data_IF_300055354989
#
_entry.id   IF_300055354989
#
_cell.length_a   1.000
_cell.length_b   1.000
_cell.length_c   1.000
_cell.angle_alpha   90.00
_cell.angle_beta   90.00
_cell.angle_gamma   90.00
#
_symmetry.space_group_name_H-M   'P 1'
#
loop_
_entity.id
_entity.type
_entity.pdbx_description
1 polymer ?
#
# COMPACT_ATOMS: atom_id res chain seq x y z
N UNK A 1 -92.69 -31.82 -31.43
CA UNK A 1 -91.71 -32.75 -31.45
C UNK A 1 -90.58 -31.88 -31.78
N UNK A 2 -89.17 -31.95 -31.23
CA UNK A 2 -88.43 -31.98 -30.14
C UNK A 2 -87.59 -31.62 -29.42
N UNK A 3 -87.85 -31.62 -27.86
CA UNK A 3 -86.69 -31.21 -26.62
C UNK A 3 -85.08 -32.35 -26.72
N UNK A 4 -84.21 -31.30 -26.85
CA UNK A 4 -83.13 -31.97 -26.67
C UNK A 4 -82.40 -31.09 -25.32
N UNK A 5 -81.96 -32.30 -24.37
CA UNK A 5 -81.68 -31.72 -22.87
C UNK A 5 -79.85 -31.19 -23.10
N UNK A 6 -80.46 -30.32 -21.99
CA UNK A 6 -78.71 -29.99 -21.48
C UNK A 6 -77.41 -31.00 -20.74
N UNK A 7 -77.06 -31.36 -21.42
CA UNK A 7 -75.96 -32.03 -20.56
C UNK A 7 -75.04 -31.35 -19.64
N UNK A 8 -75.52 -31.90 -18.01
CA UNK A 8 -75.34 -31.65 -17.09
C UNK A 8 -73.59 -32.21 -17.25
N UNK A 9 -72.69 -31.13 -17.26
CA UNK A 9 -71.45 -31.36 -16.38
C UNK A 9 -71.10 -31.50 -15.49
N UNK A 10 -70.81 -32.83 -15.11
CA UNK A 10 -70.06 -33.02 -13.74
C UNK A 10 -68.69 -32.67 -13.07
N UNK A 11 -68.91 -32.22 -12.23
CA UNK A 11 -67.72 -31.60 -11.29
C UNK A 11 -66.97 -32.80 -10.71
N UNK A 12 -65.84 -33.17 -11.60
CA UNK A 12 -64.98 -34.19 -10.72
C UNK A 12 -64.54 -33.41 -8.89
N UNK A 13 -65.25 -34.18 -8.19
CA UNK A 13 -65.03 -33.95 -6.79
C UNK A 13 -63.49 -34.66 -6.63
N UNK A 14 -62.34 -33.67 -6.58
CA UNK A 14 -60.91 -34.19 -6.26
C UNK A 14 -61.30 -34.60 -4.78
N UNK A 15 -61.10 -35.79 -4.32
CA UNK A 15 -60.97 -36.41 -3.15
C UNK A 15 -60.30 -36.10 -2.51
N UNK A 16 -60.54 -35.12 -1.28
CA UNK A 16 -58.99 -34.89 -0.56
C UNK A 16 -58.59 -35.92 0.45
N UNK A 17 -57.34 -36.86 0.02
CA UNK A 17 -56.82 -37.60 0.90
C UNK A 17 -56.12 -36.42 2.03
N UNK A 18 -56.74 -36.53 3.45
CA UNK A 18 -55.96 -36.00 4.47
C UNK A 18 -54.62 -36.14 4.30
N UNK A 19 -53.79 -35.75 4.73
CA UNK A 19 -52.46 -35.49 4.91
C UNK A 19 -52.08 -36.77 6.83
N UNK A 20 -51.29 -37.32 6.51
CA UNK A 20 -51.05 -37.72 8.16
C UNK A 20 -50.63 -36.95 9.02
N UNK A 21 -50.76 -36.80 10.26
CA UNK A 21 -50.26 -36.01 11.26
C UNK A 21 -48.45 -36.34 11.24
N UNK A 22 -48.28 -37.42 10.90
CA UNK A 22 -46.88 -38.30 10.43
C UNK A 22 -45.91 -37.35 9.79
N UNK A 23 -46.90 -36.99 8.61
CA UNK A 23 -46.43 -36.83 7.15
C UNK A 23 -45.75 -35.19 7.41
N UNK A 24 -46.88 -34.57 8.05
CA UNK A 24 -46.31 -33.13 8.04
C UNK A 24 -44.99 -33.09 9.33
N UNK A 25 -44.87 -33.58 10.11
CA UNK A 25 -43.97 -33.34 11.27
C UNK A 25 -43.08 -34.14 10.82
N UNK A 26 -42.20 -34.96 9.09
CA UNK A 26 -41.21 -35.65 8.85
C UNK A 26 -40.95 -34.22 7.70
N UNK A 27 -42.42 -33.55 6.99
CA UNK A 27 -41.79 -32.52 6.19
C UNK A 27 -41.24 -31.22 6.69
N UNK A 28 -41.67 -31.05 7.84
CA UNK A 28 -41.34 -30.40 8.83
C UNK A 28 -39.55 -30.24 9.13
N UNK A 29 -39.05 -31.15 10.10
CA UNK A 29 -38.12 -31.60 10.00
C UNK A 29 -37.26 -31.96 8.87
N UNK A 30 -37.42 -32.28 7.67
CA UNK A 30 -36.63 -32.32 6.21
C UNK A 30 -35.90 -30.43 6.22
N UNK A 31 -37.66 -29.94 6.09
CA UNK A 31 -37.47 -28.57 5.90
C UNK A 31 -36.05 -27.76 7.02
N UNK A 32 -35.89 -27.99 7.81
CA UNK A 32 -35.12 -27.72 8.89
C UNK A 32 -33.98 -28.18 8.93
N UNK A 33 -33.77 -29.17 8.36
CA UNK A 33 -32.18 -30.21 8.29
C UNK A 33 -31.57 -28.74 6.81
N UNK A 34 -32.43 -29.04 5.76
CA UNK A 34 -31.77 -28.30 4.63
C UNK A 34 -31.92 -27.01 4.85
N UNK A 35 -32.70 -26.20 5.73
CA UNK A 35 -32.53 -24.96 5.74
C UNK A 35 -31.18 -24.54 6.98
N UNK A 36 -30.70 -25.50 7.52
CA UNK A 36 -29.42 -25.38 8.40
C UNK A 36 -28.37 -25.45 7.25
N UNK A 37 -28.30 -26.55 6.61
CA UNK A 37 -27.01 -26.31 5.58
C UNK A 37 -27.16 -25.15 4.75
N UNK A 38 -28.23 -24.70 4.16
CA UNK A 38 -27.97 -23.29 3.07
C UNK A 38 -27.44 -22.26 3.93
N UNK A 39 -27.78 -22.17 5.78
CA UNK A 39 -27.47 -21.09 6.31
C UNK A 39 -25.56 -21.21 6.37
N UNK A 40 -25.50 -22.74 6.72
CA UNK A 40 -24.04 -22.85 6.95
C UNK A 40 -23.20 -22.58 5.89
N UNK A 41 -23.85 -22.53 4.78
CA UNK A 41 -23.25 -22.35 2.92
C UNK A 41 -23.19 -21.19 2.57
N UNK A 42 -24.02 -20.18 3.17
CA UNK A 42 -24.60 -18.62 3.23
C UNK A 42 -23.24 -18.05 3.97
N UNK A 43 -23.00 -18.27 5.41
CA UNK A 43 -21.89 -17.92 6.43
C UNK A 43 -20.47 -18.21 5.41
N UNK A 44 -20.42 -19.27 5.07
CA UNK A 44 -19.14 -19.15 4.24
C UNK A 44 -19.10 -18.81 3.12
N UNK A 45 -20.09 -18.51 2.02
CA UNK A 45 -19.64 -17.64 1.16
C UNK A 45 -19.91 -16.52 1.24
N UNK A 46 -20.58 -15.73 2.56
CA UNK A 46 -20.16 -14.58 3.18
C UNK A 46 -18.24 -14.56 3.35
N UNK A 47 -18.18 -14.98 4.38
CA UNK A 47 -17.16 -14.90 4.88
C UNK A 47 -16.08 -15.35 3.49
N UNK A 48 -16.25 -15.65 2.38
CA UNK A 48 -15.21 -15.74 1.23
C UNK A 48 -14.95 -14.60 0.57
N UNK A 49 -16.59 -13.78 0.41
CA UNK A 49 -16.38 -12.45 -0.03
C UNK A 49 -16.00 -11.80 0.13
N UNK A 50 -15.80 -11.39 1.94
CA UNK A 50 -15.03 -10.59 2.40
C UNK A 50 -13.48 -10.65 2.70
N UNK A 51 -13.28 -12.07 2.62
CA UNK A 51 -11.89 -12.30 2.58
C UNK A 51 -11.15 -11.65 0.69
N UNK A 52 -11.84 -11.96 0.30
CA UNK A 52 -11.81 -11.56 -1.44
C UNK A 52 -11.69 -9.90 -1.69
N UNK A 53 -12.37 -9.42 -0.85
CA UNK A 53 -13.08 -7.55 -0.98
C UNK A 53 -11.62 -7.26 -0.11
N UNK A 54 -10.82 -7.78 0.93
CA UNK A 54 -9.64 -7.49 1.76
C UNK A 54 -8.88 -7.29 0.49
N UNK A 55 -8.29 -8.85 -0.04
CA UNK A 55 -7.46 -8.68 -0.87
C UNK A 55 -7.27 -8.23 -1.55
N UNK A 56 -8.61 -7.94 -2.56
CA UNK A 56 -8.72 -7.03 -3.49
C UNK A 56 -8.01 -5.40 -3.32
N UNK A 57 -8.56 -5.20 -1.98
CA UNK A 57 -7.93 -3.45 -1.42
C UNK A 57 -6.32 -3.93 -1.05
N UNK A 58 -6.23 -4.81 -0.42
CA UNK A 58 -4.62 -5.13 -0.20
C UNK A 58 -3.45 -5.14 -2.02
N UNK A 59 -4.03 -5.62 -2.44
CA UNK A 59 -3.71 -5.58 -3.85
C UNK A 59 -3.63 -3.88 -4.62
N UNK A 60 -4.23 -3.49 -4.27
CA UNK A 60 -4.57 -1.66 -4.57
C UNK A 60 -3.99 -1.25 -4.07
N UNK A 61 -3.52 -1.17 -2.88
CA UNK A 61 -2.75 -0.35 -1.82
C UNK A 61 -1.12 -1.26 -2.34
N UNK A 62 -0.99 -2.37 -1.85
CA UNK A 62 -0.01 -2.41 -2.78
C UNK A 62 0.74 -2.08 -3.82
N UNK A 63 0.26 -1.85 -5.02
CA UNK A 63 0.59 -1.14 -6.26
C UNK A 63 0.35 0.41 -6.06
N UNK A 64 -0.23 1.11 -5.48
CA UNK A 64 -0.52 2.53 -4.81
C UNK A 64 1.14 2.70 -4.22
N UNK A 65 1.51 2.10 -3.06
CA UNK A 65 2.32 2.01 -2.33
C UNK A 65 3.72 2.28 -3.52
N UNK A 66 3.93 1.06 -3.93
CA UNK A 66 5.00 0.95 -4.54
C UNK A 66 4.87 2.26 -6.04
N UNK A 67 4.26 2.49 -6.72
CA UNK A 67 4.21 3.54 -7.35
C UNK A 67 4.51 5.00 -6.90
N UNK A 68 3.97 5.25 -5.97
CA UNK A 68 4.64 6.19 -5.01
C UNK A 68 5.53 6.23 -4.60
N UNK A 69 6.52 5.56 -3.96
CA UNK A 69 7.68 5.27 -3.49
C UNK A 69 8.65 5.30 -4.67
N UNK A 70 8.27 4.67 -5.60
CA UNK A 70 9.40 4.55 -6.68
C UNK A 70 9.30 5.74 -7.65
N UNK A 71 8.30 6.69 -7.46
CA UNK A 71 8.52 7.77 -8.42
C UNK A 71 9.05 9.11 -7.54
N UNK A 72 8.35 9.03 -6.27
CA UNK A 72 9.28 9.87 -5.23
C UNK A 72 11.35 9.56 -5.55
N UNK A 73 11.18 8.30 -4.92
CA UNK A 73 13.23 8.18 -4.66
C UNK A 73 13.88 7.95 -6.24
N UNK A 74 12.88 7.78 -7.31
CA UNK A 74 13.73 7.89 -8.75
C UNK A 74 13.76 9.58 -8.87
N UNK A 75 13.29 10.34 -7.97
CA UNK A 75 13.54 12.04 -8.56
C UNK A 75 14.04 12.43 -7.47
N UNK A 76 14.25 11.74 -6.60
CA UNK A 76 15.91 12.14 -5.51
C UNK A 76 16.55 12.65 -5.87
N UNK A 77 17.47 14.01 -5.39
CA UNK A 77 18.24 14.37 -5.99
C UNK A 77 18.22 15.29 -7.29
N UNK A 78 16.90 15.27 -8.00
CA UNK A 78 16.59 15.72 -9.07
C UNK A 78 16.86 17.53 -9.04
N UNK A 79 17.31 18.22 -9.77
CA UNK A 79 17.54 19.60 -9.97
C UNK A 79 17.28 20.41 -11.47
N UNK A 80 16.39 21.40 -11.04
CA UNK A 80 16.51 22.14 -12.69
C UNK A 80 17.92 22.94 -12.90
N UNK A 81 17.90 23.15 -14.29
CA UNK A 81 18.40 24.10 -14.94
C UNK A 81 20.12 23.65 -14.53
N UNK A 82 20.40 22.59 -14.79
CA UNK A 82 22.01 22.15 -14.59
C UNK A 82 23.02 23.12 -15.08
N UNK A 83 23.01 23.85 -15.83
CA UNK A 83 23.75 25.09 -16.80
C UNK A 83 23.88 25.89 -15.29
N UNK A 84 22.81 26.41 -14.47
CA UNK A 84 23.27 27.66 -13.50
C UNK A 84 23.21 27.12 -12.41
N UNK A 85 22.55 26.04 -12.17
CA UNK A 85 22.67 25.60 -10.50
C UNK A 85 23.00 24.26 -10.64
N UNK A 86 23.35 23.85 -9.24
CA UNK A 86 24.08 22.78 -9.16
C UNK A 86 23.01 22.15 -7.79
N UNK A 87 23.36 21.04 -7.34
CA UNK A 87 23.29 20.54 -6.52
C UNK A 87 22.76 20.97 -5.08
N UNK A 88 24.65 21.77 -4.74
CA UNK A 88 24.46 22.35 -3.49
C UNK A 88 23.62 23.92 -3.37
N UNK A 89 23.52 23.99 -4.58
CA UNK A 89 23.61 25.96 -4.74
C UNK A 89 21.63 25.41 -4.54
N UNK A 90 20.90 24.55 -4.65
CA UNK A 90 19.54 24.61 -4.65
C UNK A 90 18.95 23.63 -3.60
N UNK A 91 19.62 22.37 -3.51
CA UNK A 91 19.80 21.86 -2.18
C UNK A 91 20.23 22.38 -0.93
N UNK A 92 20.35 23.12 -0.33
CA UNK A 92 20.91 24.21 0.97
C UNK A 92 21.14 23.26 1.90
N UNK A 93 21.91 23.30 3.10
CA UNK A 93 21.68 22.82 4.15
C UNK A 93 20.74 22.96 4.95
N UNK A 94 20.05 22.00 5.26
CA UNK A 94 19.21 22.32 6.31
C UNK A 94 19.38 21.26 7.66
N UNK A 95 18.65 22.38 8.87
CA UNK A 95 19.37 21.65 9.95
C UNK A 95 17.56 21.34 11.13
N UNK A 96 16.83 21.15 9.99
CA UNK A 96 15.53 20.57 10.78
C UNK A 96 15.61 18.85 11.30
N UNK A 97 15.39 19.19 12.39
CA UNK A 97 15.42 17.61 13.19
C UNK A 97 14.17 16.28 12.97
N UNK A 98 12.98 17.36 12.01
CA UNK A 98 11.85 15.94 12.06
C UNK A 98 12.37 15.17 10.94
N UNK A 99 12.86 15.42 9.86
CA UNK A 99 13.73 14.24 9.10
C UNK A 99 14.67 14.33 9.06
N UNK A 100 15.62 14.50 9.77
CA UNK A 100 17.19 14.70 9.94
C UNK A 100 17.90 15.77 9.39
N UNK A 101 19.15 16.02 9.66
CA UNK A 101 19.81 17.81 9.40
C UNK A 101 19.89 16.89 7.65
N UNK A 102 20.41 17.80 6.81
CA UNK A 102 20.61 17.44 6.05
C UNK A 102 21.73 18.40 5.42
N UNK A 103 22.92 18.04 4.57
CA UNK A 103 24.30 18.85 4.65
C UNK A 103 23.37 19.71 2.69
N UNK A 104 24.36 20.56 2.06
CA UNK A 104 24.35 21.09 1.31
C UNK A 104 24.72 20.20 -0.13
N UNK A 105 23.99 19.85 -1.06
CA UNK A 105 23.52 18.62 -1.81
C UNK A 105 23.12 17.40 -1.44
N UNK A 106 23.27 17.13 -0.37
CA UNK A 106 22.56 16.22 -0.19
C UNK A 106 21.16 15.03 -0.19
N UNK A 107 20.66 14.62 -1.24
CA UNK A 107 19.46 14.15 -1.68
C UNK A 107 18.70 12.87 -0.97
N UNK A 108 19.37 12.52 -0.01
CA UNK A 108 19.04 11.30 0.59
C UNK A 108 19.40 11.06 2.26
N UNK A 109 18.44 10.90 3.13
CA UNK A 109 18.88 10.11 4.37
C UNK A 109 18.01 9.36 4.73
N UNK A 110 17.60 8.71 6.19
CA UNK A 110 17.39 7.85 6.78
C UNK A 110 17.70 7.50 7.81
N UNK A 111 16.78 6.55 8.71
CA UNK A 111 17.32 5.91 10.37
C UNK A 111 16.83 4.51 9.58
N UNK A 112 17.44 3.58 10.61
CA UNK A 112 17.71 1.84 10.16
C UNK A 112 16.73 2.03 12.03
N UNK A 113 15.71 1.30 11.66
CA UNK A 113 14.82 0.48 12.79
C UNK A 113 15.26 -0.15 13.46
N UNK A 114 14.44 -1.10 14.13
CA UNK A 114 14.13 -1.87 14.95
C UNK A 114 13.74 -3.10 14.39
N UNK A 115 12.53 -3.38 14.24
CA UNK A 115 11.60 -3.87 13.43
C UNK A 115 10.14 -3.80 13.13
N UNK A 116 8.87 -3.90 13.53
CA UNK A 116 7.59 -3.39 12.35
C UNK A 116 6.98 -2.30 12.95
N UNK A 117 6.17 -1.75 12.38
CA UNK A 117 5.37 -1.21 12.42
C UNK A 117 6.35 0.47 12.69
N UNK A 118 5.78 1.59 13.32
CA UNK A 118 6.50 3.07 13.42
C UNK A 118 8.16 2.44 13.94
N UNK A 119 8.14 1.31 14.01
CA UNK A 119 9.82 1.05 14.65
C UNK A 119 10.48 0.72 13.37
N UNK A 120 9.97 0.70 11.95
CA UNK A 120 10.34 0.10 10.96
C UNK A 120 11.45 1.47 10.42
N UNK A 121 12.29 1.23 9.84
CA UNK A 121 13.10 1.93 8.80
C UNK A 121 12.41 3.75 8.48
N UNK A 122 13.16 4.63 8.03
CA UNK A 122 12.74 5.80 7.87
C UNK A 122 13.42 6.17 6.16
N UNK A 123 13.17 6.46 5.01
CA UNK A 123 13.63 7.65 4.25
C UNK A 123 12.93 8.67 3.71
N UNK A 124 14.45 9.60 4.08
CA UNK A 124 14.05 11.15 3.54
C UNK A 124 14.62 11.29 2.13
N UNK A 125 13.81 11.66 1.09
CA UNK A 125 14.21 12.18 -0.34
C UNK A 125 13.99 13.58 -0.71
N UNK A 126 15.19 14.08 -1.05
CA UNK A 126 14.98 15.48 -0.88
C UNK A 126 15.44 15.82 -2.48
N UNK A 127 14.56 16.58 -3.69
CA UNK A 127 14.94 16.93 -4.35
C UNK A 127 14.55 18.66 -4.97
N UNK A 128 14.89 19.61 -6.11
CA UNK A 128 14.72 20.76 -6.28
C UNK A 128 13.93 20.69 -7.60
N UNK A 129 12.74 21.38 -7.42
CA UNK A 129 11.84 21.50 -8.94
C UNK A 129 11.68 22.84 -9.28
N UNK A 130 11.60 22.73 -10.79
CA UNK A 130 11.00 24.32 -11.16
C UNK A 130 9.50 24.44 -11.45
N UNK A 131 9.08 25.27 -11.58
CA UNK A 131 7.29 25.63 -11.53
C UNK A 131 7.21 24.90 -12.82
N UNK A 132 5.95 24.42 -12.72
CA UNK A 132 5.67 23.49 -13.87
C UNK A 132 6.56 22.50 -14.67
N UNK A 133 7.54 21.52 -14.18
CA UNK A 133 8.37 21.02 -14.99
C UNK A 133 7.82 19.26 -14.49
N UNK A 134 6.20 19.35 -13.74
CA UNK A 134 5.96 18.06 -13.41
C UNK A 134 6.02 17.10 -12.41
N UNK A 135 7.30 17.53 -11.98
CA UNK A 135 7.67 16.80 -10.65
C UNK A 135 7.15 16.57 -9.78
N UNK A 136 6.44 15.35 -9.12
CA UNK A 136 5.11 14.95 -8.17
C UNK A 136 6.45 14.68 -6.88
N UNK A 137 5.36 15.37 -6.03
CA UNK A 137 6.03 15.06 -4.62
C UNK A 137 5.25 13.94 -4.20
N UNK A 138 5.46 13.37 -2.70
CA UNK A 138 4.85 12.30 -2.12
C UNK A 138 3.86 12.13 -2.34
N UNK A 139 2.67 13.23 -1.90
CA UNK A 139 1.71 13.30 -1.78
C UNK A 139 1.12 13.94 -3.00
N UNK A 140 1.31 14.05 -4.55
CA UNK A 140 0.97 14.01 -5.70
C UNK A 140 0.86 15.14 -5.95
N UNK A 141 1.21 16.27 -5.63
CA UNK A 141 1.70 17.73 -5.67
C UNK A 141 2.65 18.09 -6.90
N UNK A 142 2.59 19.21 -7.61
CA UNK A 142 3.57 19.62 -8.47
C UNK A 142 4.15 21.16 -7.98
N UNK A 143 5.03 21.41 -8.31
CA UNK A 143 5.38 23.00 -8.16
C UNK A 143 4.92 23.60 -9.25
N UNK A 144 3.59 24.78 -8.49
CA UNK A 144 2.72 25.95 -9.81
C UNK A 144 3.03 27.38 -9.11
N UNK A 145 4.33 27.72 -8.39
CA UNK A 145 4.74 29.15 -7.51
C UNK A 145 5.53 29.83 -8.13
N UNK A 146 5.75 29.86 -9.31
CA UNK A 146 6.36 30.47 -10.48
C UNK A 146 7.88 30.70 -9.61
N UNK A 147 8.51 29.81 -9.17
CA UNK A 147 9.54 29.69 -8.29
C UNK A 147 10.18 28.61 -8.04
N UNK A 148 11.78 28.14 -7.99
CA UNK A 148 12.19 26.83 -7.67
C UNK A 148 11.80 26.29 -6.37
N UNK A 149 11.65 25.03 -5.95
CA UNK A 149 10.99 24.69 -4.38
C UNK A 149 11.48 23.46 -4.24
N UNK A 150 11.94 23.29 -3.33
CA UNK A 150 12.82 21.88 -2.86
C UNK A 150 11.79 21.13 -1.96
N UNK A 151 11.33 20.17 -2.30
CA UNK A 151 10.72 19.20 -1.49
C UNK A 151 11.86 18.07 -0.66
N UNK A 152 10.90 18.25 0.40
CA UNK A 152 11.62 17.12 1.33
C UNK A 152 10.31 15.90 1.99
N UNK A 153 11.11 14.59 1.00
CA UNK A 153 9.48 13.68 1.16
C UNK A 153 10.34 12.84 2.38
N UNK A 154 9.72 12.44 3.27
CA UNK A 154 9.83 11.54 4.17
C UNK A 154 8.56 10.83 4.79
N UNK A 155 9.05 9.03 4.06
CA UNK A 155 8.27 7.86 4.16
C UNK A 155 8.34 7.07 5.20
N UNK A 156 7.49 6.49 6.12
CA UNK A 156 7.56 6.12 7.23
C UNK A 156 6.39 5.04 7.49
N UNK A 157 6.08 4.37 8.81
CA UNK A 157 4.69 3.95 8.71
C UNK A 157 4.01 4.24 10.12
N UNK A 158 3.31 4.06 9.80
CA UNK A 158 2.91 4.46 11.50
C UNK A 158 2.40 3.75 12.57
N UNK A 159 2.10 4.03 13.67
CA UNK A 159 1.25 3.34 14.84
C UNK A 159 0.05 2.48 14.43
N UNK A 160 -0.84 2.24 13.28
CA UNK A 160 -1.85 1.75 13.03
C UNK A 160 -0.96 0.81 11.46
N UNK A 161 -0.17 0.71 11.31
CA UNK A 161 0.87 0.05 10.05
C UNK A 161 0.33 0.80 8.47
N UNK A 162 0.28 2.41 8.46
CA UNK A 162 0.15 2.79 7.02
C UNK A 162 1.54 3.17 6.81
N UNK A 163 2.06 2.81 5.32
CA UNK A 163 2.79 3.57 4.73
C UNK A 163 2.15 5.25 4.88
N UNK A 164 3.08 6.21 5.17
CA UNK A 164 2.49 7.53 5.71
C UNK A 164 4.11 8.47 4.56
N UNK A 165 3.37 9.39 4.26
CA UNK A 165 4.51 10.53 3.61
C UNK A 165 4.51 11.86 4.42
N UNK A 166 5.54 12.70 5.02
CA UNK A 166 5.19 13.49 5.41
C UNK A 166 6.51 14.35 4.24
N UNK A 167 5.59 15.80 3.77
CA UNK A 167 6.11 16.52 3.02
C UNK A 167 6.59 18.06 3.84
N UNK A 168 8.26 18.05 3.68
CA UNK A 168 8.56 19.31 4.23
C UNK A 168 9.08 19.38 5.77
N UNK A 169 8.70 18.38 6.12
CA UNK A 169 8.37 17.70 7.98
C UNK A 169 6.68 18.43 8.27
N UNK A 170 5.98 18.73 7.61
CA UNK A 170 4.69 18.50 7.96
C UNK A 170 4.14 17.44 8.84
N UNK A 171 2.75 17.70 9.07
CA UNK A 171 2.02 16.30 9.74
C UNK A 171 2.23 15.38 8.87
N UNK A 172 2.16 13.72 8.64
CA UNK A 172 2.51 12.89 8.10
C UNK A 172 1.15 12.26 7.28
N UNK A 173 0.91 12.39 6.68
CA UNK A 173 -0.21 11.51 5.19
C UNK A 173 -0.25 10.31 5.31
N UNK A 174 -1.19 9.64 5.75
CA UNK A 174 -1.25 8.27 5.59
C UNK A 174 -1.71 7.64 3.83
N UNK A 175 -0.94 6.92 3.21
CA UNK A 175 -0.47 6.99 1.62
C UNK A 175 -1.62 5.28 1.69
N UNK A 176 -1.37 4.24 2.21
CA UNK A 176 -1.73 3.30 2.59
C UNK A 176 -1.79 2.22 3.34
N UNK A 177 -2.45 1.74 4.05
CA UNK A 177 -2.61 0.73 4.89
C UNK A 177 -2.03 -0.82 4.53
N UNK A 178 -2.03 -1.56 5.74
CA UNK A 178 -1.66 -2.69 5.96
C UNK A 178 -0.13 -3.21 5.81
N UNK A 179 0.84 -2.35 5.97
CA UNK A 179 1.93 -2.39 6.10
C UNK A 179 2.58 -2.88 7.41
N UNK A 180 3.19 -3.68 7.93
CA UNK A 180 3.55 -3.99 8.87
C UNK A 180 5.30 -4.33 9.28
N UNK A 181 5.91 -3.92 7.65
CA UNK A 181 7.25 -3.63 8.20
C UNK A 181 7.85 -2.35 6.58
N UNK A 182 8.66 -2.03 6.89
CA UNK A 182 9.49 -1.02 6.14
C UNK A 182 11.23 -0.84 6.63
N UNK A 183 11.67 -1.59 4.97
CA UNK A 183 13.39 -1.60 5.10
C UNK A 183 13.61 -1.02 4.22
N UNK A 184 15.04 -0.20 4.24
CA UNK A 184 15.58 0.36 3.16
C UNK A 184 17.00 0.26 3.61
N UNK A 185 17.76 -0.21 2.44
CA UNK A 185 19.30 -0.24 2.38
C UNK A 185 19.88 0.25 1.37
N UNK A 186 20.89 1.24 1.37
CA UNK A 186 21.62 2.03 0.73
C UNK A 186 22.66 1.49 -0.16
N UNK A 187 22.30 1.32 -1.29
CA UNK A 187 23.59 1.39 -2.46
C UNK A 187 24.42 1.87 -2.20
N UNK A 188 25.84 2.13 -1.94
CA UNK A 188 26.85 2.74 -1.44
C UNK A 188 28.04 2.49 -2.73
N UNK A 189 28.14 4.07 -3.12
CA UNK A 189 29.75 4.04 -4.56
C UNK A 189 30.82 4.19 -3.25
N UNK A 190 31.04 3.34 -2.77
CA UNK A 190 32.77 3.87 -1.64
C UNK A 190 33.89 4.17 -2.46
N UNK A 191 33.69 4.35 -3.32
CA UNK A 191 35.30 4.60 -4.57
C UNK A 191 34.92 5.50 -5.34
N UNK A 192 33.53 6.26 -5.57
CA UNK A 192 33.44 7.12 -6.42
C UNK A 192 33.26 7.02 -7.55
N UNK A 193 33.48 6.04 -8.29
CA UNK A 193 33.50 5.34 -9.41
C UNK A 193 31.82 5.61 -10.48
N UNK A 194 30.84 6.05 -9.61
CA UNK A 194 29.50 6.09 -10.18
C UNK A 194 28.38 4.96 -9.80
N UNK A 195 29.55 3.66 -9.94
CA UNK A 195 28.33 2.27 -9.20
C UNK A 195 28.65 2.27 -7.72
N UNK A 196 27.33 1.26 -7.61
CA UNK A 196 26.76 1.01 -6.35
C UNK A 196 28.19 -0.25 -6.03
N UNK A 197 28.85 -0.24 -4.75
CA UNK A 197 30.10 -1.46 -4.51
C UNK A 197 28.82 -2.30 -3.21
N UNK A 198 28.26 -1.55 -2.58
CA UNK A 198 27.64 -2.43 -1.33
C UNK A 198 26.45 -1.70 -1.04
N UNK A 199 25.81 -2.44 -0.26
CA UNK A 199 24.30 -2.24 0.39
C UNK A 199 24.38 -1.99 1.99
N UNK A 200 24.18 -0.47 2.71
CA UNK A 200 24.73 -0.60 3.52
C UNK A 200 23.48 -0.15 4.82
N UNK A 201 22.61 -0.21 6.09
CA UNK A 201 22.05 0.19 6.80
C UNK A 201 21.97 1.85 7.01
N UNK A 202 21.02 2.57 6.83
CA UNK A 202 21.18 3.83 7.22
C UNK A 202 22.24 4.59 8.72
N UNK A 203 22.50 3.41 9.36
CA UNK A 203 23.34 3.45 10.85
C UNK A 203 24.85 3.41 9.95
N UNK A 204 25.06 2.30 9.15
CA UNK A 204 26.00 2.55 8.85
C UNK A 204 27.09 3.39 7.74
N UNK A 205 25.99 3.73 7.04
CA UNK A 205 26.29 5.00 5.67
C UNK A 205 26.31 6.43 6.26
N UNK A 206 25.65 6.62 7.54
CA UNK A 206 25.59 7.75 9.00
C UNK A 206 27.19 7.41 9.42
N UNK A 207 27.33 6.47 9.70
CA UNK A 207 28.69 6.56 10.65
C UNK A 207 29.99 6.74 9.52
N UNK A 208 29.90 6.13 8.05
CA UNK A 208 30.80 6.54 7.06
C UNK A 208 30.91 7.41 6.58
N UNK A 209 29.87 8.51 6.95
CA UNK A 209 29.77 9.54 6.39
C UNK A 209 29.47 9.64 4.79
N UNK A 210 28.78 8.55 4.20
CA UNK A 210 28.01 7.98 2.74
C UNK A 210 27.35 8.97 2.38
N UNK A 211 26.45 9.56 3.16
CA UNK A 211 25.07 10.17 2.28
C UNK A 211 25.40 10.29 1.12
N UNK A 212 26.29 11.24 0.94
CA UNK A 212 26.68 11.53 -0.80
C UNK A 212 26.90 10.95 -1.67
N UNK A 213 27.14 9.61 -1.48
CA UNK A 213 27.78 8.66 -1.96
C UNK A 213 26.94 7.82 -2.21
N UNK A 214 25.49 8.13 -1.84
CA UNK A 214 24.07 6.68 -1.70
C UNK A 214 23.50 7.25 -3.31
N UNK A 215 23.72 6.07 -4.53
CA UNK A 215 23.47 5.71 -5.78
C UNK A 215 21.90 5.12 -5.58
N UNK A 216 21.69 4.47 -5.35
CA UNK A 216 20.93 3.37 -5.19
C UNK A 216 20.07 2.91 -3.59
N UNK A 217 18.76 2.83 -3.51
CA UNK A 217 18.19 2.30 -2.62
C UNK A 217 17.37 0.75 -2.88
N UNK A 218 17.65 -0.22 -2.30
CA UNK A 218 16.82 -1.37 -1.77
C UNK A 218 15.77 -1.16 -0.50
N UNK A 219 14.28 -0.63 -1.23
CA UNK A 219 13.48 -1.03 -0.28
C UNK A 219 12.49 -2.33 -0.26
N UNK A 220 12.16 -2.52 0.60
CA UNK A 220 10.97 -3.68 1.18
C UNK A 220 10.34 -3.18 2.11
N UNK A 221 8.91 -3.63 1.38
CA UNK A 221 7.51 -3.76 2.12
C UNK A 221 6.97 -4.93 2.13
N UNK A 222 6.13 -5.03 4.00
CA UNK A 222 6.34 -6.37 4.22
C UNK A 222 4.30 -6.18 4.63
N UNK A 223 3.90 -6.11 3.70
CA UNK A 223 2.27 -6.01 4.06
C UNK A 223 1.46 -7.75 4.47
N UNK A 224 0.76 -7.40 5.57
CA UNK A 224 0.12 -8.18 6.42
C UNK A 224 -1.63 -8.49 6.44
N UNK A 225 -1.97 -9.67 5.86
CA UNK A 225 -3.50 -9.84 6.04
C UNK A 225 -3.51 -11.05 7.03
N UNK A 226 -5.20 -10.60 8.08
CA UNK A 226 -5.01 -12.02 8.38
C UNK A 226 -6.94 -12.70 7.95
N UNK A 227 -6.47 -13.72 7.48
CA UNK A 227 -7.91 -14.43 6.57
C UNK A 227 -8.54 -15.04 7.98
N UNK A 228 -9.58 -14.98 8.17
CA UNK A 228 -10.76 -15.76 9.23
C UNK A 228 -11.01 -16.70 8.55
N UNK A 229 -10.82 -17.41 8.00
CA UNK A 229 -11.30 -18.81 7.13
C UNK A 229 -10.23 -20.20 8.40
N UNK A 230 -11.56 -20.66 9.07
CA UNK A 230 -10.88 -22.06 9.65
C UNK A 230 -9.57 -22.16 9.95
N UNK A 231 -9.16 -21.02 10.99
CA UNK A 231 -7.83 -21.31 11.33
C UNK A 231 -7.00 -19.79 10.86
N UNK A 232 -6.81 -18.99 11.39
CA UNK A 232 -5.95 -17.48 11.50
C UNK A 232 -4.35 -17.85 10.55
N UNK A 233 -5.07 -17.70 9.04
CA UNK A 233 -3.15 -17.78 8.58
C UNK A 233 -3.23 -16.54 8.21
N UNK A 234 -2.28 -16.01 8.74
CA UNK A 234 -1.82 -15.00 8.48
C UNK A 234 -0.77 -14.53 7.26
N UNK A 235 -1.48 -14.20 6.39
CA UNK A 235 -0.41 -14.26 4.75
C UNK A 235 0.66 -12.82 5.12
N UNK A 236 1.66 -12.87 4.69
CA UNK A 236 2.85 -12.13 4.44
C UNK A 236 3.70 -11.93 3.84
N UNK A 237 3.31 -10.66 2.79
CA UNK A 237 3.62 -11.17 1.36
C UNK A 237 4.63 -9.87 1.25
N UNK A 238 6.26 -10.10 1.12
CA UNK A 238 7.15 -9.16 1.01
C UNK A 238 7.61 -8.70 -0.71
N UNK A 239 7.71 -7.12 -0.81
CA UNK A 239 7.85 -6.86 -2.15
C UNK A 239 9.10 -6.38 -1.41
N UNK A 240 10.36 -6.47 -2.70
CA UNK A 240 11.84 -5.92 -2.75
C UNK A 240 11.81 -5.42 -4.01
N UNK A 241 12.67 -4.27 -3.66
CA UNK A 241 12.43 -3.23 -5.36
C UNK A 241 13.99 -2.63 -4.42
N UNK A 242 14.87 -2.58 -5.89
CA UNK A 242 15.57 -1.73 -6.28
C UNK A 242 15.74 -0.46 -7.17
N UNK A 243 15.77 0.46 -6.46
CA UNK A 243 15.74 1.93 -7.11
C UNK A 243 16.61 2.77 -7.07
N UNK A 244 17.03 3.34 -8.44
CA UNK A 244 18.72 4.60 -8.58
C UNK A 244 18.19 5.90 -8.28
N UNK A 245 18.21 6.70 -7.87
CA UNK A 245 18.77 8.08 -7.55
C UNK A 245 18.76 8.67 -9.02
N UNK A 246 17.87 9.85 -9.04
CA UNK A 246 18.43 10.73 -9.95
C UNK A 246 19.43 12.00 -9.60
N UNK A 247 19.66 12.06 -8.26
CA UNK A 247 20.42 12.89 -7.85
C UNK A 247 22.32 12.14 -8.30
N UNK A 248 23.03 12.41 -9.20
CA UNK A 248 24.37 12.15 -10.01
C UNK A 248 25.15 13.09 -8.90
N UNK A 249 25.81 12.31 -7.78
CA UNK A 249 26.71 12.68 -7.13
C UNK A 249 28.16 13.03 -7.94
N UNK A 250 28.26 14.25 -7.91
CA UNK A 250 29.70 14.96 -8.78
C UNK A 250 30.77 14.38 -8.13
#
# INVERSE_FOLDING_TARGET
MSHAPHRRQGRLAVRQSGTSLIEIMIAMVISLVILSGVVVVFINMKQSFTSQDQLALLEDNERLALSILTSTSQSAGYFPDPVNNTLASLLVADSNTTYGPLVAGQSINGTTGTGTGSASDTVTLRYATASGDGILNCLGGTNTSGSNQVYVNTFSISTANELQCSLNGATAVPLVSGVSAFSVTYGVDTNGNGYVDTYMSATQVQSGGYWALVRSIRVTLTFTTSFSASGAQTQTTQWVQNISLMGRAT
#
